data_IF_750412039757
#
_entry.id   IF_750412039757
#
_cell.length_a   1.000
_cell.length_b   1.000
_cell.length_c   1.000
_cell.angle_alpha   90.00
_cell.angle_beta   90.00
_cell.angle_gamma   90.00
#
_symmetry.space_group_name_H-M   'P 1'
#
loop_
_entity.id
_entity.type
_entity.pdbx_description
1 polymer ?
#
# COMPACT_ATOMS: atom_id res chain seq x y z
N UNK A 1 -9.87 -9.36 -15.34
CA UNK A 1 -9.84 -9.26 -14.16
C UNK A 1 -9.88 -8.48 -13.41
N UNK A 2 -10.60 -8.07 -12.43
CA UNK A 2 -10.42 -6.58 -11.73
C UNK A 2 -10.16 -6.58 -10.80
N UNK A 3 -9.33 -5.59 -9.90
CA UNK A 3 -8.49 -5.55 -9.18
C UNK A 3 -9.65 -4.73 -7.95
N UNK A 4 -9.46 -5.53 -6.83
CA UNK A 4 -10.50 -5.01 -5.36
C UNK A 4 -9.69 -4.08 -5.12
N UNK A 5 -11.15 -3.46 -4.48
CA UNK A 5 -10.89 -2.04 -3.95
C UNK A 5 -9.65 -1.70 -2.75
N UNK A 6 -9.70 -3.17 -2.35
CA UNK A 6 -8.66 -3.22 -0.65
C UNK A 6 -7.63 -4.56 -1.37
N UNK A 7 -6.59 -4.76 -1.24
CA UNK A 7 -5.71 -5.84 -1.11
C UNK A 7 -5.48 -6.39 0.36
N UNK A 8 -5.47 -7.97 -0.38
CA UNK A 8 -5.33 -8.39 1.58
C UNK A 8 -3.84 -8.16 1.94
N UNK A 9 -3.76 -8.42 3.29
CA UNK A 9 -2.81 -8.05 3.99
C UNK A 9 -1.59 -8.04 3.70
N UNK A 10 -0.25 -7.70 3.24
CA UNK A 10 0.91 -7.39 3.02
C UNK A 10 1.70 -7.62 4.12
N UNK A 11 3.05 -8.47 4.26
CA UNK A 11 3.46 -8.29 5.53
C UNK A 11 5.02 -7.45 5.25
N UNK A 12 6.08 -7.40 6.60
CA UNK A 12 6.63 -6.48 6.11
C UNK A 12 7.72 -6.67 4.85
N UNK A 13 8.01 -5.60 4.88
CA UNK A 13 9.01 -5.83 3.40
C UNK A 13 8.94 -6.04 2.43
N UNK A 14 7.31 -6.35 2.16
CA UNK A 14 6.98 -6.67 0.77
C UNK A 14 7.14 -6.04 0.13
N UNK A 15 7.74 -6.16 -1.53
CA UNK A 15 7.97 -5.11 -2.12
C UNK A 15 6.71 -4.09 -3.04
N UNK A 16 6.46 -3.33 -3.27
CA UNK A 16 5.38 -2.49 -3.81
C UNK A 16 5.45 -2.02 -5.28
N UNK A 17 6.78 -1.62 -5.05
CA UNK A 17 7.20 -0.43 -5.90
C UNK A 17 8.86 -1.32 -6.14
N UNK A 18 9.13 -0.73 -7.52
CA UNK A 18 10.57 -0.48 -7.57
C UNK A 18 11.21 0.02 -9.01
N UNK A 19 11.84 1.44 -8.73
CA UNK A 19 12.33 2.00 -9.63
C UNK A 19 13.66 2.58 -9.89
N UNK A 20 14.18 3.02 -11.00
CA UNK A 20 16.10 3.50 -10.76
C UNK A 20 15.91 4.09 -9.44
N UNK A 21 16.49 3.68 -8.30
CA UNK A 21 16.86 4.42 -7.52
C UNK A 21 16.09 4.96 -6.38
N UNK A 22 15.05 4.37 -6.55
CA UNK A 22 13.84 4.10 -5.40
C UNK A 22 12.95 2.86 -5.11
N UNK A 23 13.05 2.48 -4.59
CA UNK A 23 11.80 1.29 -4.06
C UNK A 23 11.44 1.49 -2.71
N UNK A 24 9.65 0.64 -2.58
CA UNK A 24 8.89 1.14 -1.37
C UNK A 24 8.44 0.22 -1.40
N UNK A 25 8.95 -0.39 0.36
CA UNK A 25 8.46 -1.88 0.76
C UNK A 25 7.24 -1.67 1.69
N UNK A 26 6.65 -2.38 2.19
CA UNK A 26 5.91 -2.60 3.45
C UNK A 26 6.67 -1.94 4.86
N UNK A 27 5.75 -1.12 5.71
CA UNK A 27 7.11 -0.61 6.64
C UNK A 27 6.79 -1.44 7.88
N UNK A 28 5.68 -1.81 8.14
CA UNK A 28 4.75 -2.62 9.63
C UNK A 28 4.76 -3.92 9.23
N UNK A 29 4.57 -4.46 10.39
CA UNK A 29 4.06 -5.79 10.41
C UNK A 29 3.04 -6.60 9.44
N UNK A 30 2.20 -5.96 9.44
CA UNK A 30 1.25 -5.81 8.58
C UNK A 30 0.81 -4.49 7.88
N UNK A 31 0.22 -4.50 6.27
CA UNK A 31 -0.24 -3.17 5.51
C UNK A 31 -1.39 -4.11 4.87
N UNK A 32 -2.61 -3.08 4.39
CA UNK A 32 -3.35 -3.19 3.57
C UNK A 32 -3.34 -2.01 2.18
N UNK A 33 -3.36 -2.38 0.80
CA UNK A 33 -2.98 -1.18 -0.02
C UNK A 33 -4.60 -1.06 -0.41
N UNK A 34 -4.79 0.12 -0.27
CA UNK A 34 -6.57 0.77 -0.58
C UNK A 34 -6.34 1.38 -2.40
N UNK A 35 -7.50 1.19 -2.95
CA UNK A 35 -7.22 1.44 -4.21
C UNK A 35 -5.98 1.66 -5.13
N UNK A 36 -5.78 0.29 -5.05
CA UNK A 36 -4.19 0.14 -5.78
C UNK A 36 -4.59 0.18 -7.70
N UNK A 37 -3.54 0.85 -7.57
CA UNK A 37 -3.66 1.66 -9.53
C UNK A 37 -2.09 1.34 -9.83
N UNK A 38 -1.74 -0.47 -10.35
CA UNK A 38 -0.47 -0.25 -11.17
C UNK A 38 -0.34 0.43 -12.39
N UNK A 39 -1.22 0.67 -12.75
CA UNK A 39 -1.07 1.64 -13.96
C UNK A 39 -0.91 2.82 -13.95
N UNK A 40 -1.28 3.37 -12.66
CA UNK A 40 -0.67 5.42 -12.81
C UNK A 40 -0.03 5.96 -13.52
N UNK A 41 -0.93 7.00 -13.98
CA UNK A 41 0.19 7.81 -14.81
C UNK A 41 1.01 8.49 -13.94
N UNK A 42 2.24 9.00 -14.28
CA UNK A 42 3.66 9.55 -14.04
C UNK A 42 2.87 10.79 -13.00
N UNK A 43 3.15 10.66 -11.78
CA UNK A 43 3.14 11.72 -10.77
C UNK A 43 2.12 11.83 -9.68
N UNK A 44 1.24 10.92 -10.02
CA UNK A 44 -0.15 10.58 -9.74
C UNK A 44 0.14 9.67 -8.63
N UNK A 45 -0.65 9.43 -7.68
CA UNK A 45 -0.53 8.46 -6.57
C UNK A 45 -1.12 7.10 -6.60
N UNK A 46 -0.29 6.27 -6.91
CA UNK A 46 -0.65 4.78 -7.27
C UNK A 46 -1.86 3.79 -6.09
N UNK A 47 -2.03 4.70 -5.00
CA UNK A 47 -2.68 4.04 -3.75
C UNK A 47 -2.56 4.32 -2.52
N UNK A 48 -3.26 3.88 -1.44
CA UNK A 48 -3.01 4.57 -0.15
C UNK A 48 -2.43 3.03 0.82
N UNK A 49 -1.41 3.04 1.30
CA UNK A 49 -1.29 2.08 2.74
C UNK A 49 -1.91 2.05 3.50
N UNK A 50 -2.59 1.37 4.25
CA UNK A 50 -3.34 1.32 5.47
C UNK A 50 -2.66 0.51 6.57
N UNK A 51 -2.58 1.10 7.89
CA UNK A 51 -2.28 0.17 8.75
C UNK A 51 -3.46 0.59 10.01
N UNK A 52 -3.79 -0.81 10.86
CA UNK A 52 -4.61 -0.98 12.06
C UNK A 52 -4.02 0.08 13.11
N UNK A 53 -5.00 0.65 13.13
CA UNK A 53 -4.59 1.60 14.76
C UNK A 53 -5.80 0.98 16.09
N UNK A 54 -5.23 1.19 17.06
CA UNK A 54 -6.14 0.62 18.46
C UNK A 54 -7.46 1.62 18.27
N UNK A 55 -8.52 1.30 18.36
CA UNK A 55 -10.03 2.40 18.44
C UNK A 55 -9.73 3.81 19.31
N UNK A 56 -9.04 3.07 20.41
CA UNK A 56 -8.60 4.45 21.72
C UNK A 56 -7.55 5.32 20.99
N UNK A 57 -7.10 5.55 19.98
CA UNK A 57 -6.48 6.50 19.39
C UNK A 57 -7.19 7.16 18.19
N UNK A 58 -8.50 6.93 18.52
CA UNK A 58 -9.20 7.81 17.21
C UNK A 58 -10.04 8.58 17.92
N UNK A 59 -9.51 9.28 18.32
CA UNK A 59 -10.21 11.04 19.07
C UNK A 59 -9.20 11.94 19.71
#
# INVERSE_FOLDING_TARGET
MTIPPILPALPQGTLLYEQPGESYRVQHEKEWVLFPNPKVALGLRAGMMLTEVPRSTLF
#
